data_IF_793542719428
#
_entry.id   IF_793542719428
#
_cell.length_a   1.000
_cell.length_b   1.000
_cell.length_c   1.000
_cell.angle_alpha   90.00
_cell.angle_beta   90.00
_cell.angle_gamma   90.00
#
_symmetry.space_group_name_H-M   'P 1'
#
loop_
_entity.id
_entity.type
_entity.pdbx_description
1 polymer ?
#
# COMPACT_ATOMS: atom_id res chain seq x y z
N UNK A 1 12.08 -3.97 12.51
CA UNK A 1 10.78 -3.44 13.64
C UNK A 1 9.75 -2.80 12.34
N UNK A 2 10.06 -1.48 11.76
CA UNK A 2 8.84 -0.99 10.68
C UNK A 2 8.55 -2.00 9.40
N UNK A 3 9.38 -2.76 8.98
CA UNK A 3 9.33 -2.90 7.39
C UNK A 3 9.08 -4.87 7.89
N UNK A 4 9.16 -5.29 9.03
CA UNK A 4 8.67 -6.36 9.19
C UNK A 4 7.11 -6.44 9.87
N UNK A 5 6.73 -5.20 10.15
CA UNK A 5 5.63 -5.07 10.79
C UNK A 5 4.61 -4.72 8.84
N UNK A 6 5.28 -3.84 8.37
CA UNK A 6 4.72 -3.46 7.11
C UNK A 6 4.05 -5.33 6.23
N UNK A 7 5.64 -6.25 6.45
CA UNK A 7 5.69 -7.44 5.89
C UNK A 7 4.51 -8.01 6.59
N UNK A 8 4.01 -7.95 7.51
CA UNK A 8 3.21 -8.76 8.21
C UNK A 8 1.96 -8.77 8.24
N UNK A 9 1.57 -7.45 7.45
CA UNK A 9 0.28 -6.78 7.33
C UNK A 9 -0.12 -6.98 5.55
N UNK A 10 1.32 -6.80 4.74
CA UNK A 10 1.03 -7.35 3.44
C UNK A 10 0.79 -8.67 3.20
N UNK A 11 1.47 -9.21 4.15
CA UNK A 11 1.22 -11.48 3.80
C UNK A 11 -0.48 -11.29 4.22
N UNK A 12 -0.63 -10.29 5.34
CA UNK A 12 -2.33 -10.60 5.49
C UNK A 12 -3.21 -10.19 4.63
N UNK A 13 -2.91 -9.45 3.99
CA UNK A 13 -3.36 -8.64 2.51
C UNK A 13 -3.51 -10.00 1.45
N UNK A 14 -2.27 -10.78 1.04
CA UNK A 14 -2.37 -11.46 0.38
C UNK A 14 -3.21 -12.70 0.53
N UNK A 15 -3.18 -13.05 1.94
CA UNK A 15 -4.20 -14.01 2.61
C UNK A 15 -5.45 -13.75 2.16
N UNK A 16 -5.70 -12.42 2.65
CA UNK A 16 -7.10 -12.24 2.42
C UNK A 16 -7.85 -12.39 0.93
N UNK A 17 -7.10 -11.53 -0.39
CA UNK A 17 -7.19 -12.08 -1.43
C UNK A 17 -6.69 -13.69 -1.84
N UNK A 18 -6.06 -14.54 -1.25
CA UNK A 18 -6.20 -15.72 -1.52
C UNK A 18 -7.59 -16.55 -1.26
N UNK A 19 -8.06 -16.11 -0.04
CA UNK A 19 -9.18 -17.07 -0.05
C UNK A 19 -10.72 -16.23 -0.77
N UNK A 20 -10.36 -15.51 -1.69
CA UNK A 20 -11.59 -14.98 -2.46
C UNK A 20 -11.58 -16.29 -3.52
N UNK A 21 -13.00 -16.11 -3.90
CA UNK A 21 -13.27 -17.61 -4.83
C UNK A 21 -13.36 -16.49 -6.52
N UNK A 22 -13.27 -15.57 -6.68
CA UNK A 22 -13.60 -15.23 -7.56
C UNK A 22 -12.45 -14.06 -7.66
N UNK A 23 -12.39 -13.24 -8.56
CA UNK A 23 -12.04 -12.00 -9.10
C UNK A 23 -13.10 -10.89 -8.57
N UNK A 24 -12.35 -9.98 -7.28
CA UNK A 24 -13.29 -9.13 -6.26
C UNK A 24 -13.76 -7.63 -7.05
N UNK A 25 -14.90 -7.26 -7.13
CA UNK A 25 -15.24 -6.18 -7.53
C UNK A 25 -14.10 -4.83 -7.10
N UNK A 26 -14.71 -3.54 -7.82
CA UNK A 26 -13.74 -2.23 -7.41
C UNK A 26 -13.65 -1.87 -6.04
N UNK A 27 -15.34 -2.32 -5.78
CA UNK A 27 -15.13 -1.55 -3.85
C UNK A 27 -15.07 -2.61 -3.13
N UNK A 28 -14.88 -3.93 -3.72
CA UNK A 28 -13.98 -5.01 -1.97
C UNK A 28 -12.75 -4.69 -2.22
N UNK A 29 -12.17 -4.40 -3.17
CA UNK A 29 -10.69 -4.68 -3.50
C UNK A 29 -10.42 -3.12 -2.69
N UNK A 30 -10.87 -2.45 -3.17
CA UNK A 30 -10.31 -1.11 -2.56
C UNK A 30 -10.47 -1.05 -1.18
N UNK A 31 -11.75 -1.79 -0.38
CA UNK A 31 -11.81 -2.21 1.23
C UNK A 31 -11.00 -2.98 1.44
N UNK A 32 -10.23 -3.73 0.94
CA UNK A 32 -9.33 -4.77 1.48
C UNK A 32 -8.33 -4.35 1.87
N UNK A 33 -7.91 -3.30 0.43
CA UNK A 33 -6.52 -2.66 0.65
C UNK A 33 -6.64 -1.31 1.69
N UNK A 34 -7.75 -0.59 1.67
CA UNK A 34 -8.00 0.77 2.62
C UNK A 34 -7.58 0.12 4.17
N UNK A 35 -8.33 -1.47 4.52
CA UNK A 35 -7.96 -1.71 5.60
C UNK A 35 -6.56 -2.10 6.05
N UNK A 36 -5.46 -2.33 4.97
CA UNK A 36 -4.08 -2.48 5.28
C UNK A 36 -3.52 -0.98 5.78
N UNK A 37 -3.78 -0.10 4.93
CA UNK A 37 -3.54 1.10 5.29
C UNK A 37 -3.79 2.06 6.65
N UNK A 38 -5.38 1.73 6.71
CA UNK A 38 -5.83 1.81 8.41
C UNK A 38 -5.32 0.91 9.54
N UNK A 39 -4.45 0.14 9.34
CA UNK A 39 -4.02 -0.80 9.91
C UNK A 39 -2.21 -0.51 10.42
N UNK A 40 -1.72 0.76 9.32
CA UNK A 40 -0.60 1.39 9.66
C UNK A 40 -0.83 2.57 10.19
N UNK A 41 -1.74 3.24 10.23
CA UNK A 41 -2.44 4.42 9.98
C UNK A 41 -2.77 4.48 11.91
N UNK A 42 -3.51 2.94 12.17
CA UNK A 42 -3.69 2.73 13.82
C UNK A 42 -2.29 2.05 14.25
N UNK A 43 -0.96 1.95 14.32
CA UNK A 43 0.14 1.45 14.69
C UNK A 43 1.10 2.45 15.12
N UNK A 44 2.36 1.91 15.53
CA UNK A 44 3.02 2.84 16.11
C UNK A 44 3.63 3.94 14.77
N UNK A 45 3.16 3.25 13.73
CA UNK A 45 4.16 4.90 12.43
C UNK A 45 3.44 6.10 12.41
N UNK A 46 2.20 6.46 12.92
CA UNK A 46 2.16 8.07 13.31
C UNK A 46 3.15 8.64 14.14
N UNK A 47 2.87 8.06 15.22
CA UNK A 47 3.93 8.30 16.29
C UNK A 47 5.26 9.04 15.81
N UNK A 48 6.14 7.77 15.22
CA UNK A 48 7.26 7.91 14.63
C UNK A 48 7.45 8.81 13.41
N UNK A 49 6.20 9.23 12.94
CA UNK A 49 6.36 10.10 11.96
C UNK A 49 6.08 11.62 12.30
N UNK A 50 5.18 11.59 13.59
CA UNK A 50 5.09 13.15 13.97
C UNK A 50 6.15 13.53 14.30
N UNK A 51 7.24 12.99 14.70
CA UNK A 51 8.80 13.32 15.68
C UNK A 51 9.58 13.75 14.37
N UNK A 52 9.16 13.03 13.27
CA UNK A 52 10.44 13.65 12.02
C UNK A 52 11.42 12.94 11.71
N UNK A 53 11.16 11.51 13.14
CA UNK A 53 12.30 10.47 12.60
C UNK A 53 12.12 10.09 11.51
N UNK A 54 10.98 9.19 11.06
CA UNK A 54 10.67 8.45 10.03
C UNK A 54 11.35 9.26 8.80
N UNK A 55 10.76 10.89 8.27
CA UNK A 55 11.73 11.63 7.50
C UNK A 55 13.08 11.49 7.37
N UNK A 56 14.19 11.89 8.76
CA UNK A 56 15.36 11.68 8.38
C UNK A 56 15.38 10.36 8.50
N UNK A 57 14.84 9.34 8.72
CA UNK A 57 15.54 8.06 8.67
C UNK A 57 15.58 7.55 6.99
N UNK A 58 14.26 7.93 6.46
CA UNK A 58 14.17 7.50 5.04
C UNK A 58 14.96 8.72 4.37
N UNK A 59 15.51 9.62 4.53
CA UNK A 59 16.29 10.74 3.50
C UNK A 59 17.76 10.67 4.21
N UNK A 60 18.19 9.79 5.09
CA UNK A 60 19.25 9.01 5.44
C UNK A 60 19.96 7.78 5.23
N UNK A 61 19.09 6.88 4.92
CA UNK A 61 18.88 5.61 4.27
C UNK A 61 19.68 5.30 3.11
N UNK A 62 20.62 4.81 3.35
CA UNK A 62 21.49 3.92 2.11
C UNK A 62 21.09 3.80 0.88
N UNK A 63 21.36 3.98 -0.41
CA UNK A 63 20.12 3.87 -1.40
C UNK A 63 20.14 2.18 -1.63
N UNK A 64 20.82 1.52 -1.70
CA UNK A 64 21.03 0.74 -1.51
C UNK A 64 19.69 -0.24 -1.06
N UNK A 65 19.89 0.16 0.66
CA UNK A 65 18.62 -0.26 1.17
C UNK A 65 16.99 -0.10 0.62
N UNK A 66 17.21 1.47 0.32
CA UNK A 66 15.85 1.89 -0.58
C UNK A 66 15.33 1.23 -1.59
N UNK A 67 16.17 0.84 -2.72
CA UNK A 67 16.25 0.03 -3.42
C UNK A 67 15.87 -1.60 -3.27
N UNK A 68 16.38 -1.56 -2.40
CA UNK A 68 15.84 -3.53 -1.77
C UNK A 68 14.19 -3.45 -1.33
N UNK A 69 14.29 -2.23 -0.58
CA UNK A 69 12.63 -2.20 -0.43
C UNK A 69 11.47 -1.95 -1.36
N UNK A 70 12.35 -1.14 -2.23
CA UNK A 70 11.19 -0.84 -3.52
C UNK A 70 11.41 -2.41 -4.40
N UNK A 71 12.20 -3.07 -4.64
CA UNK A 71 12.03 -4.21 -5.28
C UNK A 71 11.07 -5.43 -4.60
N UNK A 72 11.23 -5.37 -3.43
CA UNK A 72 10.08 -5.89 -2.04
C UNK A 72 8.95 -5.85 -2.52
N UNK A 73 8.93 -4.54 -2.50
CA UNK A 73 6.99 -4.03 -2.78
C UNK A 73 6.80 -4.15 -4.23
N UNK A 74 7.31 -4.37 -4.79
CA UNK A 74 7.34 -4.37 -6.56
C UNK A 74 7.19 -6.20 -6.54
N UNK A 75 7.53 -7.30 -5.88
CA UNK A 75 7.55 -8.64 -5.87
C UNK A 75 6.23 -8.89 -4.80
N UNK A 76 5.72 -8.20 -4.05
CA UNK A 76 4.31 -8.17 -2.83
C UNK A 76 3.12 -7.80 -4.01
N UNK A 77 3.61 -6.53 -4.92
CA UNK A 77 2.32 -6.18 -5.64
C UNK A 77 1.83 -7.51 -7.03
N UNK A 78 3.19 -8.10 -7.59
CA UNK A 78 3.56 -9.10 -8.62
C UNK A 78 2.56 -10.16 -7.54
N UNK A 79 2.71 -10.77 -7.08
CA UNK A 79 1.77 -11.62 -6.02
C UNK A 79 0.64 -11.67 -5.84
N UNK A 80 0.10 -10.31 -5.44
CA UNK A 80 -1.04 -9.76 -5.63
C UNK A 80 -2.17 -9.78 -6.93
N UNK A 81 -1.37 -9.59 -7.87
CA UNK A 81 -1.96 -9.37 -9.65
C UNK A 81 -2.27 -10.56 -9.76
N UNK A 82 -1.02 -11.59 -9.46
CA UNK A 82 -0.95 -12.82 -9.94
C UNK A 82 -2.18 -13.71 -9.40
N UNK A 83 -2.59 -13.66 -7.81
CA UNK A 83 -4.05 -13.93 -7.09
C UNK A 83 -5.21 -13.32 -7.90
N UNK A 84 -4.93 -12.52 -9.06
CA UNK A 84 -6.49 -11.67 -9.85
C UNK A 84 -6.60 -12.59 -11.45
N UNK A 85 -7.87 -13.70 -11.06
CA UNK A 85 -7.63 -14.16 -12.54
C UNK A 85 -7.55 -13.35 -13.83
N UNK A 86 -6.61 -13.21 -15.18
CA UNK A 86 -6.87 -12.08 -16.07
C UNK A 86 -5.80 -10.99 -15.97
N UNK A 87 -5.49 -10.80 -14.79
CA UNK A 87 -4.48 -9.46 -14.66
C UNK A 87 -2.75 -9.72 -15.17
N UNK A 88 -2.46 -9.02 -16.28
CA UNK A 88 -1.19 -8.67 -17.16
C UNK A 88 -0.08 -8.30 -15.61
N UNK A 89 1.19 -8.91 -15.15
CA UNK A 89 2.19 -8.10 -14.38
C UNK A 89 2.66 -7.29 -14.62
N UNK A 90 2.19 -7.08 -16.19
CA UNK A 90 3.76 -5.83 -17.29
C UNK A 90 3.30 -4.42 -16.70
N UNK A 91 2.64 -3.96 -15.87
CA UNK A 91 2.41 -2.75 -14.95
C UNK A 91 2.31 -2.90 -13.56
N UNK A 92 2.87 -4.18 -12.83
CA UNK A 92 2.87 -4.52 -11.53
C UNK A 92 3.80 -3.19 -10.66
N UNK A 93 5.24 -2.53 -11.40
CA UNK A 93 5.55 -1.61 -10.71
C UNK A 93 5.50 -0.46 -10.80
N UNK A 94 4.36 0.08 -11.79
CA UNK A 94 3.55 1.28 -11.36
C UNK A 94 2.51 0.72 -10.35
N UNK A 95 1.66 0.36 -10.75
CA UNK A 95 1.00 -0.26 -8.96
C UNK A 95 1.49 0.00 -7.47
N UNK A 96 2.82 -1.09 -7.54
CA UNK A 96 3.45 -0.74 -6.37
C UNK A 96 3.74 0.91 -6.15
N UNK A 97 4.49 1.24 -6.83
CA UNK A 97 4.36 2.44 -7.17
C UNK A 97 3.57 3.38 -6.64
N UNK A 98 2.71 3.34 -7.61
CA UNK A 98 1.12 4.16 -6.87
C UNK A 98 0.65 3.71 -5.67
N UNK A 99 0.67 2.75 -5.31
CA UNK A 99 0.70 2.37 -3.70
C UNK A 99 1.32 2.54 -2.44
N UNK A 100 2.83 2.85 -2.78
CA UNK A 100 3.75 3.16 -1.78
C UNK A 100 3.47 4.99 -2.14
N UNK A 101 3.02 5.55 -3.35
CA UNK A 101 2.48 6.74 -3.04
C UNK A 101 1.59 7.30 -2.16
N UNK A 102 0.50 6.30 -1.79
CA UNK A 102 -0.76 6.23 -1.28
C UNK A 102 0.04 5.89 0.35
N UNK A 103 1.11 5.39 0.62
CA UNK A 103 1.59 4.97 1.89
C UNK A 103 2.49 6.97 2.24
N UNK A 104 3.18 6.94 1.61
CA UNK A 104 3.71 8.57 1.91
C UNK A 104 2.84 9.43 2.03
N UNK A 105 1.05 8.98 1.57
CA UNK A 105 0.50 11.01 2.50
C UNK A 105 0.54 10.40 3.71
N UNK A 106 0.47 9.28 4.56
CA UNK A 106 0.06 8.88 6.00
C UNK A 106 1.18 10.07 6.46
N UNK A 107 2.49 9.82 5.92
CA UNK A 107 3.82 11.22 6.51
C UNK A 107 3.09 12.84 6.62
N UNK A 108 2.02 13.00 5.75
CA UNK A 108 1.53 14.17 5.74
C UNK A 108 0.09 14.17 6.03
N UNK A 109 -0.55 13.92 6.76
CA UNK A 109 -2.43 13.39 7.26
C UNK A 109 -2.11 14.83 7.71
N UNK A 110 -1.83 15.65 8.57
CA UNK A 110 -1.91 16.69 8.96
C UNK A 110 -2.42 17.99 8.07
N UNK A 111 -1.45 17.69 6.75
CA UNK A 111 -1.24 18.94 6.18
C UNK A 111 -2.41 18.23 4.71
N UNK A 112 -2.78 17.34 4.78
CA UNK A 112 -3.85 16.91 3.75
C UNK A 112 -5.34 17.20 4.85
N UNK A 113 -5.31 16.99 5.84
CA UNK A 113 -6.63 16.92 6.68
C UNK A 113 -7.37 15.87 7.31
N UNK A 114 -7.00 15.84 8.71
CA UNK A 114 -6.96 14.44 9.76
C UNK A 114 -8.50 14.43 9.16
N UNK A 115 -9.30 15.43 9.40
CA UNK A 115 -10.71 14.83 9.40
C UNK A 115 -11.61 14.68 8.05
N UNK A 116 -10.51 14.58 7.22
CA UNK A 116 -11.47 14.05 5.60
C UNK A 116 -10.11 12.89 5.35
N UNK A 117 -9.28 12.31 6.36
CA UNK A 117 -8.32 11.57 5.27
C UNK A 117 -8.75 10.10 5.04
N UNK A 118 -9.54 9.36 6.01
CA UNK A 118 -10.29 8.18 5.54
C UNK A 118 -11.19 8.41 4.30
N UNK A 119 -11.58 9.16 3.73
CA UNK A 119 -12.02 9.01 2.59
C UNK A 119 -11.28 9.96 1.42
N UNK A 120 -10.33 10.87 1.78
CA UNK A 120 -9.28 10.79 0.89
C UNK A 120 -8.37 9.65 0.29
N UNK A 121 -8.13 8.89 1.52
CA UNK A 121 -7.45 7.56 1.24
C UNK A 121 -8.41 6.82 0.23
N UNK A 122 -9.18 6.47 0.53
CA UNK A 122 -10.09 5.60 0.00
C UNK A 122 -10.44 5.92 -1.87
N UNK A 123 -10.62 7.45 -2.02
CA UNK A 123 -10.61 7.61 -3.27
C UNK A 123 -9.36 7.30 -4.05
N UNK A 124 -8.19 7.58 -3.44
CA UNK A 124 -6.90 7.04 -3.98
C UNK A 124 -6.63 5.77 -4.52
N UNK A 125 -7.03 5.13 -3.22
CA UNK A 125 -7.14 3.74 -3.55
C UNK A 125 -7.78 2.97 -4.20
N UNK A 126 -9.06 3.84 -4.43
CA UNK A 126 -10.24 3.55 -5.62
C UNK A 126 -9.87 3.52 -6.68
N UNK A 127 -8.99 4.36 -7.21
CA UNK A 127 -8.90 5.05 -8.61
C UNK A 127 -7.44 4.14 -8.96
N UNK A 128 -6.98 3.93 -7.96
CA UNK A 128 -5.48 2.94 -8.52
C UNK A 128 -6.78 1.13 -8.72
N UNK A 129 -7.05 0.83 -7.87
CA UNK A 129 -8.16 -0.43 -7.86
C UNK A 129 -8.81 -0.45 -9.51
N UNK A 130 -9.26 1.09 -9.83
CA UNK A 130 -10.21 0.75 -11.30
C UNK A 130 -9.41 1.17 -12.14
N UNK A 131 -7.99 1.30 -12.29
CA UNK A 131 -7.03 0.93 -13.53
C UNK A 131 -6.11 -0.41 -12.91
N UNK A 132 -6.30 -0.88 -12.45
CA UNK A 132 -5.85 -2.15 -11.87
C UNK A 132 -7.03 -3.32 -12.75
N UNK A 133 -7.97 -3.04 -12.22
CA UNK A 133 -8.87 -3.88 -12.75
C UNK A 133 -9.71 -3.94 -14.10
N UNK A 134 -9.31 -2.51 -14.66
CA UNK A 134 -9.39 -2.25 -16.19
C UNK A 134 -7.77 -2.93 -17.12
N UNK A 135 -7.16 -3.17 -16.44
CA UNK A 135 -5.81 -3.63 -17.33
C UNK A 135 -5.81 -4.90 -17.39
N UNK A 136 -7.34 -6.01 -17.52
CA UNK A 136 -6.98 -7.38 -17.67
C UNK A 136 -7.34 -7.41 -18.82
#
# INVERSE_FOLDING_TARGET
>A
MILQFNDDIQNELLTEISALTSVPDVDTLTDIIFRLYRRLDDSFLPRLLQDGELEFFMRTLPPELSKLHTEHDDSRVRELIKLLPGMHEARAEVFSAALRCVFLTLLYKSEIGEAIYDETLRILIRGIVIQLLKER
#
